data_IF_060687862399
#
_entry.id   IF_060687862399
#
_cell.length_a   1.000
_cell.length_b   1.000
_cell.length_c   1.000
_cell.angle_alpha   90.00
_cell.angle_beta   90.00
_cell.angle_gamma   90.00
#
_symmetry.space_group_name_H-M   'P 1'
#
loop_
_entity.id
_entity.type
_entity.pdbx_description
1 polymer ?
#
# COMPACT_ATOMS: atom_id res chain seq x y z
N UNK A 1 82.62 -73.93 -5.82
CA UNK A 1 82.17 -73.59 -6.48
C UNK A 1 81.11 -72.54 -5.99
N UNK A 2 81.20 -71.36 -5.48
CA UNK A 2 80.54 -69.97 -6.36
C UNK A 2 79.78 -69.72 -5.29
N UNK A 3 79.35 -68.76 -4.39
CA UNK A 3 79.84 -67.12 -4.37
C UNK A 3 78.59 -66.30 -5.41
N UNK A 4 77.76 -65.33 -4.34
CA UNK A 4 77.40 -63.93 -5.12
C UNK A 4 75.89 -63.97 -4.79
N UNK A 5 75.15 -63.07 -3.91
CA UNK A 5 74.95 -62.04 -3.36
C UNK A 5 74.55 -61.06 -4.48
N UNK A 6 73.65 -60.17 -4.49
CA UNK A 6 72.97 -58.70 -5.31
C UNK A 6 71.70 -58.93 -5.50
N UNK A 7 70.75 -57.69 -5.89
CA UNK A 7 71.01 -56.70 -5.34
C UNK A 7 68.88 -55.81 -4.85
N UNK A 8 69.15 -54.85 -4.05
CA UNK A 8 67.50 -54.29 -3.46
C UNK A 8 67.75 -53.45 -4.60
N UNK A 9 66.41 -52.94 -5.02
CA UNK A 9 65.83 -52.21 -5.61
C UNK A 9 64.50 -51.59 -5.20
N UNK A 10 64.45 -50.68 -4.25
CA UNK A 10 63.19 -49.64 -3.93
C UNK A 10 62.95 -48.83 -5.08
N UNK A 11 61.00 -49.00 -5.48
CA UNK A 11 61.41 -48.14 -6.78
C UNK A 11 60.07 -47.11 -5.72
N UNK A 12 61.27 -45.81 -5.66
CA UNK A 12 60.29 -44.45 -5.47
C UNK A 12 59.83 -44.39 -6.73
N UNK A 13 58.49 -44.05 -6.48
CA UNK A 13 57.41 -43.67 -7.24
C UNK A 13 57.47 -42.17 -7.11
N UNK A 14 58.50 -40.80 -8.17
CA UNK A 14 58.00 -39.33 -7.63
C UNK A 14 57.32 -38.85 -8.59
N UNK A 15 55.72 -38.53 -8.07
CA UNK A 15 55.17 -37.99 -8.82
C UNK A 15 54.68 -36.53 -8.95
N UNK A 16 55.30 -36.02 -10.54
CA UNK A 16 55.68 -34.60 -10.24
C UNK A 16 54.45 -33.84 -9.83
N UNK A 17 54.78 -33.01 -9.21
CA UNK A 17 53.73 -31.85 -8.96
C UNK A 17 53.90 -31.07 -10.31
N UNK A 18 52.68 -31.20 -11.19
CA UNK A 18 52.40 -30.23 -12.27
C UNK A 18 51.94 -28.69 -11.72
N UNK A 19 53.16 -27.46 -11.89
CA UNK A 19 52.45 -26.53 -10.95
C UNK A 19 51.48 -25.52 -12.49
N UNK A 20 50.02 -25.93 -12.02
CA UNK A 20 49.08 -24.68 -12.52
C UNK A 20 49.20 -23.69 -12.15
N UNK A 21 49.30 -23.08 -12.64
CA UNK A 21 49.79 -21.65 -12.28
C UNK A 21 47.73 -21.10 -11.88
N UNK A 22 48.03 -20.56 -9.71
CA UNK A 22 46.55 -20.16 -9.40
C UNK A 22 46.73 -18.68 -9.60
N UNK A 23 46.21 -18.59 -10.84
CA UNK A 23 44.70 -17.81 -11.56
C UNK A 23 43.57 -17.73 -10.07
N UNK A 24 44.36 -16.13 -8.78
CA UNK A 24 42.88 -15.90 -8.36
C UNK A 24 41.73 -15.54 -9.27
N UNK A 25 41.05 -16.76 -9.07
CA UNK A 25 39.10 -16.24 -9.56
C UNK A 25 38.93 -15.28 -8.58
N UNK A 26 38.70 -13.98 -8.99
CA UNK A 26 38.34 -13.07 -7.54
C UNK A 26 36.95 -13.75 -8.04
N UNK A 27 36.49 -14.33 -7.26
CA UNK A 27 35.27 -14.66 -6.77
C UNK A 27 34.39 -13.13 -6.34
N UNK A 28 33.97 -12.89 -7.48
CA UNK A 28 33.29 -11.53 -6.77
C UNK A 28 31.88 -11.78 -6.16
N UNK A 29 32.09 -11.36 -5.09
CA UNK A 29 31.13 -11.66 -4.19
C UNK A 29 29.99 -11.19 -4.91
N UNK A 30 28.77 -12.13 -5.12
CA UNK A 30 27.42 -11.83 -5.49
C UNK A 30 26.60 -11.59 -4.59
N UNK A 31 26.99 -10.01 -5.04
CA UNK A 31 25.83 -8.56 -3.84
C UNK A 31 25.02 -9.26 -4.32
N UNK A 32 24.06 -9.47 -3.16
CA UNK A 32 22.65 -9.66 -2.57
C UNK A 32 21.91 -8.65 -3.16
N UNK A 33 21.21 -8.72 -3.86
CA UNK A 33 19.75 -7.80 -4.46
C UNK A 33 19.36 -6.98 -3.35
N UNK A 34 19.73 -5.63 -3.56
CA UNK A 34 19.10 -4.75 -2.57
C UNK A 34 18.00 -3.92 -3.07
N UNK A 35 17.24 -3.77 -1.68
CA UNK A 35 15.72 -3.25 -1.37
C UNK A 35 15.87 -1.62 -1.84
N UNK A 36 16.05 -0.83 -2.38
CA UNK A 36 16.03 0.32 -2.53
C UNK A 36 14.14 1.48 -2.94
N UNK A 37 14.21 2.00 -1.88
CA UNK A 37 12.64 2.78 -1.53
C UNK A 37 12.44 4.13 -1.87
N UNK A 38 11.83 4.79 -3.32
CA UNK A 38 11.84 6.18 -3.89
C UNK A 38 10.37 6.34 -3.24
N UNK A 39 10.30 7.77 -3.66
CA UNK A 39 8.58 8.36 -3.24
C UNK A 39 8.95 10.14 -3.80
N UNK A 40 8.03 10.18 -4.15
CA UNK A 40 7.89 11.64 -4.23
C UNK A 40 6.35 12.09 -5.20
N UNK A 41 5.84 13.13 -5.57
CA UNK A 41 5.18 13.60 -5.86
C UNK A 41 4.80 14.11 -7.39
N UNK A 42 3.53 13.45 -7.84
CA UNK A 42 2.99 13.05 -8.97
C UNK A 42 1.40 13.27 -9.18
N UNK A 43 0.29 13.91 -10.54
CA UNK A 43 -0.71 14.15 -10.60
C UNK A 43 -1.26 14.23 -9.58
N UNK A 44 -1.18 15.45 -8.50
CA UNK A 44 -1.86 15.75 -7.73
C UNK A 44 -1.69 15.21 -6.49
N UNK A 45 -0.51 13.71 -6.35
CA UNK A 45 -0.49 12.89 -5.44
C UNK A 45 0.90 12.40 -5.11
N UNK A 46 1.03 11.30 -4.26
CA UNK A 46 2.51 11.10 -4.00
C UNK A 46 2.51 9.63 -4.82
N UNK A 47 3.78 9.36 -4.69
CA UNK A 47 4.24 7.99 -5.81
C UNK A 47 5.09 6.91 -4.66
N UNK A 48 5.32 6.05 -4.53
CA UNK A 48 5.90 5.06 -3.84
C UNK A 48 6.60 3.94 -4.85
N UNK A 49 7.80 3.61 -5.02
CA UNK A 49 8.36 2.80 -5.75
C UNK A 49 9.75 2.21 -4.99
N UNK A 50 9.16 0.71 -4.85
CA UNK A 50 10.30 -0.29 -4.14
C UNK A 50 10.79 -1.21 -4.80
N UNK A 51 11.87 -0.92 -5.31
CA UNK A 51 12.98 -1.63 -6.06
C UNK A 51 13.95 -2.78 -5.77
N UNK A 52 13.92 -4.36 -6.42
CA UNK A 52 15.01 -5.17 -6.09
C UNK A 52 16.00 -4.90 -7.13
N UNK A 53 17.05 -4.12 -6.48
CA UNK A 53 18.36 -3.84 -7.48
C UNK A 53 19.29 -4.83 -7.33
N UNK A 54 19.47 -5.49 -8.60
CA UNK A 54 20.85 -6.16 -8.31
C UNK A 54 21.89 -5.75 -8.00
N UNK A 55 23.44 -6.33 -7.44
CA UNK A 55 24.88 -5.64 -7.20
C UNK A 55 25.11 -4.33 -8.14
N UNK A 56 24.35 -5.08 -9.43
CA UNK A 56 25.07 -3.88 -10.94
C UNK A 56 23.97 -3.52 -11.63
N UNK A 57 22.57 -3.47 -10.85
CA UNK A 57 21.59 -2.65 -11.12
C UNK A 57 22.02 -0.99 -11.13
N UNK A 58 20.86 -0.33 -11.33
CA UNK A 58 20.78 1.13 -11.40
C UNK A 58 20.59 1.76 -10.11
N UNK A 59 21.85 2.96 -9.93
CA UNK A 59 21.70 3.19 -8.48
C UNK A 59 20.61 4.23 -8.32
N UNK A 60 20.58 4.57 -7.01
CA UNK A 60 19.04 4.90 -6.38
C UNK A 60 18.83 6.81 -7.05
N UNK A 61 19.73 7.32 -7.60
CA UNK A 61 19.97 8.58 -8.01
C UNK A 61 19.22 8.29 -9.92
N UNK A 62 19.64 7.40 -10.31
CA UNK A 62 18.79 6.85 -12.00
C UNK A 62 17.63 6.49 -11.48
N UNK A 63 17.42 5.64 -10.60
CA UNK A 63 16.17 5.24 -10.95
C UNK A 63 14.82 6.46 -10.49
N UNK A 64 15.70 7.40 -9.32
CA UNK A 64 14.52 8.64 -9.12
C UNK A 64 14.48 9.30 -10.26
N UNK A 65 15.73 9.81 -10.90
CA UNK A 65 15.57 10.73 -12.23
C UNK A 65 14.54 10.25 -12.99
N UNK A 66 14.94 9.17 -13.78
CA UNK A 66 13.95 8.47 -14.88
C UNK A 66 12.87 8.16 -14.55
N UNK A 67 11.97 7.80 -13.14
CA UNK A 67 11.09 7.63 -12.35
C UNK A 67 10.41 8.71 -12.85
N UNK A 68 10.84 9.99 -12.27
CA UNK A 68 10.28 11.73 -12.35
C UNK A 68 10.17 11.81 -13.73
N UNK A 69 11.27 11.88 -15.01
CA UNK A 69 10.94 11.70 -15.89
C UNK A 69 9.94 11.06 -16.86
N UNK A 70 9.58 9.37 -16.70
CA UNK A 70 8.52 9.06 -17.06
C UNK A 70 7.51 9.69 -16.71
N UNK A 71 6.73 10.26 -15.37
CA UNK A 71 5.85 10.57 -14.68
C UNK A 71 5.65 11.79 -15.45
N UNK A 72 6.94 13.26 -15.57
CA UNK A 72 6.67 14.53 -15.97
C UNK A 72 6.07 14.32 -17.50
N UNK A 73 6.76 13.23 -18.43
CA UNK A 73 6.19 12.82 -19.57
C UNK A 73 4.66 12.38 -19.78
N UNK A 74 4.20 11.75 -18.72
CA UNK A 74 2.44 11.23 -18.76
C UNK A 74 1.97 12.60 -18.25
N UNK A 75 2.30 13.32 -17.68
CA UNK A 75 1.34 14.74 -16.95
C UNK A 75 1.46 15.22 -18.74
N UNK A 76 2.94 15.89 -19.33
CA UNK A 76 2.71 16.64 -20.17
C UNK A 76 2.01 15.83 -21.54
N UNK A 77 1.58 14.77 -21.47
CA UNK A 77 0.75 14.50 -22.57
C UNK A 77 -1.03 14.03 -21.67
N UNK A 78 -1.13 13.88 -20.77
CA UNK A 78 -2.71 13.73 -20.23
C UNK A 78 -3.14 14.35 -19.05
N UNK A 79 -2.47 15.72 -18.70
CA UNK A 79 -2.97 16.34 -17.32
C UNK A 79 -3.90 17.09 -17.92
N UNK A 80 -5.21 17.03 -17.32
CA UNK A 80 -6.25 18.31 -17.71
C UNK A 80 -6.20 19.65 -16.41
N UNK A 81 -4.83 19.42 -15.83
CA UNK A 81 -4.12 20.32 -14.96
C UNK A 81 -3.64 21.80 -16.14
N UNK A 82 -2.70 20.65 -16.03
CA UNK A 82 -1.47 21.94 -16.83
C UNK A 82 -2.13 22.03 -18.65
N UNK A 83 -2.23 23.33 -19.04
CA UNK A 83 -2.29 24.06 -20.32
C UNK A 83 -2.29 23.64 -21.42
N UNK A 84 -0.66 23.70 -21.30
CA UNK A 84 -0.04 22.96 -22.05
C UNK A 84 0.58 21.52 -22.59
N UNK A 85 -0.37 21.05 -21.39
CA UNK A 85 -0.64 19.52 -21.80
C UNK A 85 -1.33 18.94 -23.42
N UNK A 86 -0.69 17.93 -23.69
CA UNK A 86 -1.35 16.98 -25.37
C UNK A 86 -2.75 17.38 -25.09
N UNK A 87 -3.37 16.64 -24.15
CA UNK A 87 -4.84 16.49 -23.89
C UNK A 87 -5.29 17.76 -23.46
N UNK A 88 -5.16 18.63 -22.93
CA UNK A 88 -5.32 20.15 -22.72
C UNK A 88 -5.82 20.68 -24.00
N UNK A 89 -4.48 21.20 -25.36
CA UNK A 89 -4.66 21.16 -26.68
C UNK A 89 -5.40 20.40 -27.16
N UNK A 90 -6.02 19.24 -27.37
CA UNK A 90 -7.02 18.58 -27.60
C UNK A 90 -7.92 19.32 -27.34
N UNK A 91 -8.04 19.43 -25.90
CA UNK A 91 -9.74 20.19 -25.59
C UNK A 91 -9.98 21.44 -26.29
N UNK A 92 -8.79 21.96 -26.50
CA UNK A 92 -9.29 23.29 -27.09
C UNK A 92 -9.41 22.97 -28.33
N UNK A 93 -8.92 22.27 -28.72
CA UNK A 93 -8.95 22.26 -30.77
C UNK A 93 -10.68 22.42 -30.97
N UNK A 94 -10.44 23.16 -31.57
CA UNK A 94 -12.37 23.41 -32.68
C UNK A 94 -13.06 22.90 -33.45
N UNK A 95 -11.76 22.27 -34.15
CA UNK A 95 -12.26 21.89 -35.43
C UNK A 95 -12.59 20.24 -35.74
N UNK A 96 -13.51 19.72 -36.42
CA UNK A 96 -13.61 18.22 -36.45
C UNK A 96 -12.62 17.58 -37.17
N UNK A 97 -11.28 18.03 -37.26
CA UNK A 97 -10.21 17.63 -38.39
C UNK A 97 -9.17 16.57 -37.20
N UNK A 98 -8.28 16.15 -37.57
CA UNK A 98 -7.75 15.22 -37.02
C UNK A 98 -6.55 15.58 -36.09
N UNK A 99 -6.21 15.57 -34.77
CA UNK A 99 -5.28 16.13 -34.35
C UNK A 99 -4.50 15.30 -33.76
N UNK A 100 -3.26 15.56 -34.41
CA UNK A 100 -1.90 14.74 -33.66
C UNK A 100 -1.98 14.37 -32.28
N UNK A 101 -1.27 13.19 -32.19
CA UNK A 101 -1.08 12.76 -30.61
C UNK A 101 0.02 11.81 -30.40
N UNK A 102 0.46 11.79 -29.35
CA UNK A 102 1.68 10.54 -29.19
C UNK A 102 0.95 9.41 -29.04
N UNK A 103 1.48 8.15 -29.07
CA UNK A 103 1.19 7.08 -29.19
C UNK A 103 0.50 6.79 -27.99
N UNK A 104 0.87 6.64 -26.80
CA UNK A 104 -0.07 6.74 -25.38
C UNK A 104 -0.49 7.11 -25.23
N UNK A 105 -0.81 8.44 -25.74
CA UNK A 105 -2.23 9.17 -25.65
C UNK A 105 -3.30 8.29 -26.77
N UNK A 106 -2.90 8.34 -27.55
CA UNK A 106 -3.86 7.70 -28.61
C UNK A 106 -4.55 5.97 -27.97
N UNK A 107 -3.08 5.17 -27.55
CA UNK A 107 -4.07 3.89 -26.68
C UNK A 107 -4.21 4.22 -25.20
N UNK A 108 -3.81 5.04 -24.53
CA UNK A 108 -4.98 5.48 -23.29
C UNK A 108 -5.98 5.96 -23.23
N UNK A 109 -6.38 6.58 -25.03
CA UNK A 109 -8.16 7.15 -25.51
C UNK A 109 -8.68 5.91 -25.93
N UNK A 110 -7.96 5.30 -26.90
CA UNK A 110 -8.45 3.70 -27.35
C UNK A 110 -8.78 2.61 -26.15
N UNK A 111 -8.55 2.61 -24.86
CA UNK A 111 -8.28 1.81 -23.77
C UNK A 111 -10.21 2.79 -23.48
N UNK A 112 -9.74 3.93 -23.26
CA UNK A 112 -11.11 4.64 -22.32
C UNK A 112 -12.14 4.76 -23.09
N UNK A 113 -11.98 4.50 -24.46
CA UNK A 113 -13.52 4.53 -25.47
C UNK A 113 -13.89 2.81 -25.56
N UNK A 114 -13.45 2.02 -25.70
CA UNK A 114 -13.47 0.24 -25.62
C UNK A 114 -14.41 0.22 -24.05
N UNK A 115 -13.64 1.02 -22.65
CA UNK A 115 -14.41 0.66 -21.08
C UNK A 115 -16.02 1.06 -21.99
N UNK A 116 -15.58 2.64 -22.20
CA UNK A 116 -17.16 3.53 -22.21
C UNK A 116 -17.84 2.24 -22.92
N UNK A 117 -17.90 1.95 -24.18
CA UNK A 117 -18.85 0.83 -24.82
C UNK A 117 -19.28 0.16 -24.00
N UNK A 118 -17.70 -0.84 -23.67
CA UNK A 118 -17.82 -2.42 -22.56
C UNK A 118 -19.13 -1.96 -21.45
N UNK A 119 -19.28 -0.70 -20.59
CA UNK A 119 -19.58 -0.41 -19.58
C UNK A 119 -21.45 0.30 -19.71
N UNK A 120 -21.59 0.53 -21.32
CA UNK A 120 -22.76 1.59 -21.38
C UNK A 120 -22.67 2.85 -21.17
N UNK A 121 -21.83 3.35 -21.08
CA UNK A 121 -21.18 4.53 -20.91
C UNK A 121 -21.44 5.08 -19.46
N UNK A 122 -20.87 3.89 -18.24
CA UNK A 122 -20.77 4.40 -16.84
C UNK A 122 -19.23 5.09 -16.69
N UNK A 123 -18.12 4.08 -17.76
CA UNK A 123 -17.05 4.69 -17.71
C UNK A 123 -17.36 5.56 -18.72
N UNK A 124 -17.10 6.81 -18.64
CA UNK A 124 -16.97 8.37 -19.89
C UNK A 124 -15.53 8.73 -20.10
N UNK A 125 -15.06 8.79 -20.90
CA UNK A 125 -14.12 9.88 -20.65
C UNK A 125 -14.02 11.34 -20.72
N UNK A 126 -15.31 11.84 -21.41
CA UNK A 126 -15.49 13.04 -21.54
C UNK A 126 -16.65 14.07 -20.48
N UNK A 127 -17.32 12.82 -19.11
CA UNK A 127 -17.55 13.50 -17.98
C UNK A 127 -16.73 14.55 -17.11
N UNK A 128 -15.63 15.30 -17.56
CA UNK A 128 -15.01 16.45 -17.05
C UNK A 128 -15.85 17.79 -17.11
N UNK A 129 -16.75 17.85 -17.77
CA UNK A 129 -18.10 18.86 -17.01
C UNK A 129 -18.35 19.03 -16.63
N UNK A 130 -18.91 17.66 -16.04
CA UNK A 130 -19.93 17.60 -14.98
C UNK A 130 -19.02 17.58 -13.74
N UNK A 131 -18.01 16.68 -13.72
CA UNK A 131 -17.08 17.26 -12.29
C UNK A 131 -16.72 18.22 -12.59
N UNK A 132 -16.82 19.09 -13.43
CA UNK A 132 -16.39 20.65 -12.56
C UNK A 132 -17.72 21.31 -12.03
N UNK A 133 -18.66 21.09 -12.93
CA UNK A 133 -19.90 21.55 -12.23
C UNK A 133 -20.50 21.20 -10.47
N UNK A 134 -20.09 19.52 -10.58
CA UNK A 134 -20.48 19.34 -9.17
C UNK A 134 -19.25 20.01 -8.11
N UNK A 135 -18.39 20.14 -8.81
CA UNK A 135 -17.14 21.15 -7.69
C UNK A 135 -16.85 20.24 -6.57
N UNK A 136 -15.72 19.20 -6.28
CA UNK A 136 -15.69 18.20 -5.68
C UNK A 136 -14.68 19.18 -4.74
N UNK A 137 -13.92 20.17 -5.36
CA UNK A 137 -12.70 20.90 -5.19
C UNK A 137 -12.62 21.32 -3.55
N UNK A 138 -11.43 21.72 -3.23
CA UNK A 138 -11.20 22.32 -1.14
C UNK A 138 -12.33 23.56 -1.01
N UNK A 139 -12.77 23.79 -1.84
CA UNK A 139 -13.71 24.54 -1.13
C UNK A 139 -15.32 24.93 -0.97
N UNK A 140 -15.50 23.63 0.29
CA UNK A 140 -16.98 22.90 0.41
C UNK A 140 -17.86 24.35 0.54
N UNK A 141 -17.28 25.75 1.17
CA UNK A 141 -18.60 26.63 1.44
C UNK A 141 -19.13 27.04 0.24
N UNK A 142 -18.86 26.91 -1.03
CA UNK A 142 -19.50 27.19 -2.43
C UNK A 142 -19.67 26.55 -2.87
N UNK A 143 -20.07 25.26 -2.64
CA UNK A 143 -21.23 24.17 -3.09
C UNK A 143 -22.71 24.26 -3.24
N UNK A 144 -23.17 24.38 -4.23
CA UNK A 144 -24.54 24.87 -4.61
C UNK A 144 -24.72 23.55 -5.52
N UNK A 145 -26.24 22.80 -4.84
CA UNK A 145 -26.70 21.27 -5.62
C UNK A 145 -26.99 21.67 -7.23
N UNK A 146 -26.51 21.88 -8.29
CA UNK A 146 -26.97 22.69 -9.54
C UNK A 146 -28.15 22.34 -10.21
N UNK A 147 -29.01 22.96 -10.50
CA UNK A 147 -30.36 22.78 -11.08
C UNK A 147 -30.14 21.68 -12.28
N UNK A 148 -31.81 21.47 -12.54
CA UNK A 148 -31.65 20.38 -13.44
C UNK A 148 -31.36 20.69 -15.13
N UNK A 149 -31.38 22.31 -15.43
CA UNK A 149 -31.16 22.48 -16.25
C UNK A 149 -29.79 23.17 -16.77
N UNK A 150 -28.85 23.36 -15.57
CA UNK A 150 -27.42 22.95 -15.55
C UNK A 150 -26.98 21.77 -15.58
N UNK A 151 -27.55 21.02 -15.31
CA UNK A 151 -26.99 19.56 -15.14
C UNK A 151 -27.28 19.01 -16.99
N UNK A 152 -28.85 19.52 -17.20
CA UNK A 152 -28.82 19.09 -18.21
C UNK A 152 -27.69 19.67 -19.54
N UNK A 153 -27.53 21.13 -19.47
CA UNK A 153 -26.96 21.56 -20.42
C UNK A 153 -25.14 21.37 -20.48
N UNK A 154 -25.17 20.66 -19.18
CA UNK A 154 -23.71 20.06 -18.83
C UNK A 154 -23.56 18.50 -19.78
N UNK A 155 -24.35 17.86 -19.48
CA UNK A 155 -24.52 16.88 -20.22
C UNK A 155 -24.76 16.72 -21.64
N UNK A 156 -24.64 17.95 -21.99
CA UNK A 156 -24.60 18.04 -24.48
C UNK A 156 -23.59 17.90 -24.24
N UNK A 157 -22.49 18.62 -23.49
CA UNK A 157 -21.30 18.48 -23.74
C UNK A 157 -20.36 16.91 -23.31
N UNK A 158 -21.03 15.65 -22.74
CA UNK A 158 -20.65 14.45 -22.44
C UNK A 158 -21.39 13.44 -23.24
N UNK A 159 -20.59 12.77 -24.12
CA UNK A 159 -20.43 11.73 -25.02
C UNK A 159 -19.55 11.05 -25.36
N UNK A 160 -18.51 10.06 -25.18
CA UNK A 160 -17.56 9.19 -25.29
C UNK A 160 -17.96 8.82 -27.08
N UNK A 161 -19.20 8.64 -27.87
CA UNK A 161 -19.41 8.65 -29.43
C UNK A 161 -18.93 9.67 -30.23
N UNK A 162 -18.74 10.78 -29.74
CA UNK A 162 -18.42 12.20 -29.87
C UNK A 162 -16.32 12.13 -30.16
N UNK A 163 -15.86 11.13 -29.65
CA UNK A 163 -14.41 11.22 -29.64
C UNK A 163 -14.39 9.95 -30.81
N UNK A 164 -13.00 9.91 -31.62
CA UNK A 164 -12.67 9.32 -32.20
C UNK A 164 -10.78 8.99 -32.04
N UNK A 165 -10.58 7.20 -32.39
CA UNK A 165 -9.53 8.04 -32.15
C UNK A 165 -8.69 6.38 -33.30
N UNK A 166 -7.25 7.11 -33.71
CA UNK A 166 -6.91 6.77 -34.60
C UNK A 166 -5.49 6.27 -33.98
N UNK A 167 -4.97 4.90 -34.33
CA UNK A 167 -3.58 4.28 -33.54
C UNK A 167 -2.68 4.83 -34.55
N UNK A 168 -2.46 4.92 -35.95
CA UNK A 168 -1.90 4.91 -36.90
C UNK A 168 -2.08 5.54 -37.56
N UNK A 169 -1.16 7.04 -38.94
CA UNK A 169 -0.64 7.48 -37.19
C UNK A 169 -1.11 8.08 -36.11
N UNK A 170 -0.81 8.41 -34.99
CA UNK A 170 -1.29 8.21 -33.59
C UNK A 170 -2.47 9.70 -34.22
N UNK A 171 -4.00 9.93 -33.60
CA UNK A 171 -4.43 11.37 -33.80
C UNK A 171 -5.79 10.64 -32.96
N UNK A 172 -6.21 12.10 -32.58
CA UNK A 172 -7.70 12.31 -32.35
C UNK A 172 -8.78 13.19 -32.93
N UNK A 173 -9.64 12.69 -32.94
CA UNK A 173 -11.16 13.72 -33.55
C UNK A 173 -12.09 13.87 -32.40
N UNK A 174 -12.82 14.62 -32.51
CA UNK A 174 -13.98 15.32 -31.89
C UNK A 174 -14.97 15.75 -33.11
N UNK A 175 -16.03 15.19 -33.12
CA UNK A 175 -17.23 15.76 -33.69
C UNK A 175 -17.93 16.93 -33.40
N UNK A 176 -17.92 17.45 -32.31
CA UNK A 176 -18.13 18.50 -31.10
C UNK A 176 -17.10 19.42 -30.59
N UNK A 177 -17.31 20.50 -31.00
CA UNK A 177 -15.94 21.55 -30.39
C UNK A 177 -16.24 21.44 -28.86
N UNK A 178 -17.04 21.35 -28.23
CA UNK A 178 -17.79 21.75 -27.15
C UNK A 178 -17.41 20.11 -26.08
N UNK A 179 -17.32 19.00 -26.46
CA UNK A 179 -16.67 17.93 -25.93
C UNK A 179 -15.43 17.84 -25.85
N UNK A 180 -14.72 17.68 -24.14
CA UNK A 180 -13.51 17.37 -23.99
C UNK A 180 -13.24 16.11 -23.36
N UNK A 181 -11.81 15.90 -23.49
CA UNK A 181 -11.72 14.35 -22.56
C UNK A 181 -10.99 14.64 -21.10
N UNK A 182 -11.45 14.08 -20.26
CA UNK A 182 -10.93 13.75 -18.80
C UNK A 182 -9.95 12.32 -18.61
N UNK A 183 -8.53 11.79 -18.71
CA UNK A 183 -8.49 10.58 -18.27
C UNK A 183 -7.86 10.20 -17.33
N UNK A 184 -8.62 11.70 -16.22
CA UNK A 184 -8.30 11.29 -14.94
C UNK A 184 -8.36 9.49 -14.29
N UNK A 185 -9.18 8.88 -14.78
CA UNK A 185 -9.97 7.72 -14.12
C UNK A 185 -8.81 6.86 -14.81
N UNK A 186 -7.99 6.68 -15.67
CA UNK A 186 -7.49 5.77 -16.53
C UNK A 186 -5.87 6.26 -16.32
N UNK A 187 -5.00 7.56 -16.31
CA UNK A 187 -3.91 7.94 -16.92
C UNK A 187 -3.00 7.62 -15.93
N UNK A 188 -3.48 7.51 -14.11
CA UNK A 188 -2.95 7.10 -13.12
C UNK A 188 -2.45 5.96 -13.11
N UNK A 189 -3.41 5.01 -13.78
CA UNK A 189 -3.12 3.61 -14.17
C UNK A 189 -1.95 3.07 -15.14
N UNK A 190 -1.97 4.03 -16.39
CA UNK A 190 -0.79 3.84 -17.29
C UNK A 190 0.25 4.69 -16.86
N UNK A 191 0.28 5.83 -15.87
CA UNK A 191 1.51 5.98 -15.58
C UNK A 191 2.34 5.27 -14.40
N UNK A 192 0.92 4.15 -13.60
CA UNK A 192 2.24 3.00 -13.22
C UNK A 192 2.77 2.30 -13.66
N UNK A 193 1.98 1.60 -14.94
CA UNK A 193 2.16 0.52 -15.74
C UNK A 193 3.94 1.40 -16.67
N UNK A 194 3.37 2.43 -17.17
CA UNK A 194 5.12 2.91 -17.64
C UNK A 194 5.99 2.83 -16.76
N UNK A 195 6.26 3.46 -15.44
CA UNK A 195 7.07 3.32 -14.25
C UNK A 195 7.48 1.89 -14.36
N UNK A 196 6.44 1.32 -14.11
CA UNK A 196 7.22 -0.32 -13.85
C UNK A 196 8.04 -0.72 -15.40
N UNK A 197 7.43 -0.62 -16.38
CA UNK A 197 8.41 -0.63 -17.82
C UNK A 197 9.53 0.26 -17.58
N UNK A 198 10.17 1.21 -17.36
CA UNK A 198 10.90 1.68 -17.76
C UNK A 198 11.97 0.97 -16.39
N UNK A 199 11.28 0.80 -15.09
CA UNK A 199 12.55 0.33 -13.81
C UNK A 199 12.50 -1.03 -14.09
N UNK A 200 12.26 -1.81 -15.24
CA UNK A 200 11.89 -3.43 -15.56
C UNK A 200 12.79 -2.99 -17.03
N UNK A 201 13.32 -2.38 -17.68
CA UNK A 201 14.08 -1.76 -18.67
C UNK A 201 15.33 -1.93 -17.78
N UNK A 202 15.10 -0.42 -17.08
CA UNK A 202 16.63 0.17 -16.44
C UNK A 202 17.89 -1.22 -15.72
N UNK A 203 16.83 -2.66 -15.31
CA UNK A 203 17.68 -3.86 -15.36
C UNK A 203 17.27 -4.19 -13.48
N UNK A 204 16.08 -3.65 -13.01
CA UNK A 204 15.57 -3.92 -11.81
C UNK A 204 15.21 -5.43 -12.21
N UNK A 205 15.40 -6.52 -10.71
CA UNK A 205 14.69 -8.03 -10.95
C UNK A 205 13.64 -8.40 -10.30
N UNK A 206 12.95 -7.32 -9.37
CA UNK A 206 12.04 -6.95 -8.99
C UNK A 206 11.08 -5.65 -8.72
N UNK A 207 9.99 -4.93 -8.57
CA UNK A 207 9.56 -3.99 -8.13
C UNK A 207 7.66 -3.79 -7.41
N UNK A 208 8.03 -3.01 -6.81
CA UNK A 208 6.24 -2.20 -6.29
C UNK A 208 6.17 -1.22 -6.97
N UNK A 209 5.63 -1.05 -8.17
CA UNK A 209 5.25 0.69 -8.19
C UNK A 209 3.87 1.07 -7.70
N UNK A 210 3.72 2.17 -7.05
CA UNK A 210 2.48 3.12 -6.62
C UNK A 210 2.25 4.21 -6.74
N UNK A 211 1.47 4.80 -6.86
CA UNK A 211 1.16 6.04 -7.76
C UNK A 211 -0.72 6.53 -7.10
N UNK A 212 -1.02 6.97 -6.08
CA UNK A 212 -2.00 7.81 -5.70
C UNK A 212 -3.33 6.22 -4.89
N UNK A 213 -2.57 5.21 -4.92
CA UNK A 213 -3.37 4.25 -4.75
C UNK A 213 -3.15 2.71 -5.73
N UNK A 214 -3.02 3.58 -6.89
CA UNK A 214 -2.85 2.09 -7.88
C UNK A 214 -1.27 1.53 -7.93
N UNK A 215 -1.49 0.23 -8.12
CA UNK A 215 -0.42 -0.40 -7.91
C UNK A 215 -0.05 -1.97 -8.91
N UNK A 216 1.22 -1.71 -9.49
CA UNK A 216 2.17 -2.46 -10.38
C UNK A 216 3.13 -3.17 -9.59
N UNK A 217 3.21 -4.62 -9.23
CA UNK A 217 4.39 -5.27 -9.20
C UNK A 217 5.01 -5.95 -10.28
N UNK A 218 6.78 -6.44 -10.18
CA UNK A 218 6.76 -7.54 -11.06
C UNK A 218 8.19 -8.04 -10.26
N UNK A 219 8.21 -9.43 -10.46
CA UNK A 219 9.36 -10.17 -9.68
C UNK A 219 9.18 -9.86 -8.43
N UNK A 220 10.23 -10.25 -7.54
CA UNK A 220 10.20 -10.89 -6.32
C UNK A 220 11.06 -9.77 -5.33
N UNK A 221 10.81 -9.62 -3.97
CA UNK A 221 11.74 -9.05 -3.06
C UNK A 221 12.83 -9.83 -3.25
N UNK A 222 14.08 -9.04 -2.64
CA UNK A 222 15.05 -9.93 -2.39
C UNK A 222 15.27 -10.87 -1.35
N UNK A 223 14.25 -10.65 -0.35
CA UNK A 223 14.23 -12.67 0.14
C UNK A 223 13.44 -13.43 -0.74
N UNK A 224 13.37 -13.15 -1.84
CA UNK A 224 12.40 -14.00 -2.74
C UNK A 224 10.59 -14.21 -2.77
N UNK A 225 9.91 -12.96 -1.44
CA UNK A 225 8.66 -13.04 -1.42
C UNK A 225 8.03 -12.16 -1.87
N UNK A 226 6.67 -12.70 -2.60
CA UNK A 226 5.80 -11.74 -3.22
C UNK A 226 5.94 -10.43 -2.57
N UNK A 227 5.01 -9.57 -3.07
CA UNK A 227 4.61 -8.30 -3.10
C UNK A 227 3.04 -7.98 -2.20
N UNK A 228 2.85 -8.01 -1.33
CA UNK A 228 1.83 -7.98 -0.43
C UNK A 228 1.31 -6.91 -0.68
N UNK A 229 0.70 -6.31 -1.19
CA UNK A 229 -0.17 -5.05 -0.95
C UNK A 229 -1.88 -5.49 -0.06
N UNK A 230 -2.16 -3.75 0.52
CA UNK A 230 -2.89 -4.07 1.21
C UNK A 230 -4.13 -2.74 0.98
N UNK A 231 -5.21 -4.05 1.01
CA UNK A 231 -6.70 -3.50 0.27
C UNK A 231 -7.23 -2.51 1.65
N UNK A 232 -7.65 -1.63 1.32
CA UNK A 232 -7.49 -0.38 2.75
C UNK A 232 -9.16 -1.07 2.68
N UNK A 233 -9.59 -1.02 4.50
CA UNK A 233 -10.85 -0.80 4.94
C UNK A 233 -11.17 0.34 5.08
N UNK A 234 -12.20 1.43 4.54
CA UNK A 234 -12.80 2.58 4.99
C UNK A 234 -13.35 2.22 6.51
N UNK A 235 -12.52 2.93 7.28
CA UNK A 235 -12.84 2.79 8.86
C UNK A 235 -13.05 4.53 8.97
N UNK A 236 -13.89 5.09 9.50
CA UNK A 236 -13.77 6.59 9.81
C UNK A 236 -12.82 7.12 10.48
N UNK A 237 -12.05 8.00 9.91
CA UNK A 237 -10.50 8.75 10.86
C UNK A 237 -9.80 7.35 10.86
N UNK A 238 -9.38 6.32 10.59
CA UNK A 238 -8.23 5.24 10.42
C UNK A 238 -8.43 4.52 9.26
N UNK A 239 -6.93 4.73 8.80
CA UNK A 239 -6.35 3.40 7.87
C UNK A 239 -6.38 2.40 8.46
N UNK A 240 -7.46 1.46 8.30
CA UNK A 240 -7.57 -0.11 8.44
C UNK A 240 -7.21 -1.16 7.35
N UNK A 241 -6.16 -1.98 7.09
CA UNK A 241 -5.84 -3.04 6.64
C UNK A 241 -7.23 -3.95 5.80
N UNK A 242 -8.02 -3.97 5.43
CA UNK A 242 -9.08 -5.27 5.54
C UNK A 242 -9.08 -6.41 4.43
N UNK A 243 -8.02 -6.24 3.63
CA UNK A 243 -7.36 -7.24 3.33
C UNK A 243 -5.99 -7.44 2.55
N UNK A 244 -5.26 -8.65 3.05
CA UNK A 244 -3.74 -8.86 2.17
C UNK A 244 -3.68 -9.50 1.14
N UNK A 245 -3.23 -8.78 -0.41
CA UNK A 245 -2.97 -9.67 -1.76
C UNK A 245 -2.00 -9.67 -2.11
N UNK A 246 -1.52 -11.36 -2.21
CA UNK A 246 -0.04 -11.51 -2.78
C UNK A 246 0.23 -11.27 -4.35
N UNK A 247 0.35 -10.11 -4.82
CA UNK A 247 0.58 -9.88 -6.76
C UNK A 247 1.79 -10.50 -7.15
N UNK A 248 1.33 -11.05 -8.14
CA UNK A 248 2.69 -11.71 -9.16
C UNK A 248 2.61 -11.28 -9.97
N UNK A 249 3.30 -10.39 -10.83
CA UNK A 249 3.46 -9.73 -11.98
C UNK A 249 1.71 -9.07 -12.44
N UNK A 250 0.99 -8.66 -11.21
CA UNK A 250 -0.16 -8.41 -11.46
C UNK A 250 -0.35 -6.81 -11.21
N UNK A 251 -1.36 -6.05 -11.38
CA UNK A 251 -1.91 -4.60 -10.86
C UNK A 251 -3.00 -4.58 -10.04
N UNK A 252 -3.15 -3.63 -9.46
CA UNK A 252 -5.00 -3.79 -8.68
C UNK A 252 -4.81 -2.33 -9.05
N UNK A 253 -6.30 -1.72 -9.05
CA UNK A 253 -6.55 -0.49 -8.73
C UNK A 253 -7.61 -0.34 -8.05
N UNK A 254 -7.77 0.95 -7.02
CA UNK A 254 -9.15 0.67 -6.23
C UNK A 254 -9.58 1.76 -6.30
N UNK A 255 -10.96 2.39 -6.57
CA UNK A 255 -12.06 3.35 -6.95
C UNK A 255 -13.04 2.96 -5.74
N UNK A 256 -13.03 4.45 -4.86
CA UNK A 256 -13.84 4.42 -3.64
C UNK A 256 -14.25 6.33 -3.25
N UNK A 257 -15.28 6.02 -2.45
CA UNK A 257 -15.79 7.33 -2.29
C UNK A 257 -15.11 7.86 -0.77
N UNK A 258 -14.66 7.19 -0.07
CA UNK A 258 -14.77 7.79 1.08
C UNK A 258 -13.90 8.36 1.49
N UNK A 259 -13.42 9.26 0.83
CA UNK A 259 -12.09 10.34 1.01
C UNK A 259 -12.70 11.78 0.88
N UNK A 260 -13.11 11.53 -0.56
CA UNK A 260 -13.53 12.98 -1.35
C UNK A 260 -15.28 12.34 -1.15
N UNK A 261 -15.89 13.22 -0.48
CA UNK A 261 -17.42 13.34 -0.73
C UNK A 261 -18.12 14.75 0.42
N UNK A 262 -19.18 15.25 0.15
CA UNK A 262 -19.76 16.09 1.12
C UNK A 262 -21.10 15.80 1.11
N UNK A 263 -21.81 16.11 2.59
CA UNK A 263 -23.19 16.25 2.86
C UNK A 263 -23.92 17.55 2.90
N UNK A 264 -25.11 17.46 1.61
CA UNK A 264 -25.89 18.93 1.17
C UNK A 264 -27.38 17.94 1.83
N UNK A 265 -28.06 18.89 2.64
CA UNK A 265 -29.41 18.27 2.71
C UNK A 265 -29.31 16.72 3.86
N UNK A 266 -28.55 16.76 4.37
CA UNK A 266 -28.79 15.25 5.10
C UNK A 266 -28.70 14.08 4.06
N UNK A 267 -28.02 14.40 2.83
CA UNK A 267 -27.45 13.48 1.67
C UNK A 267 -25.98 13.44 1.86
N UNK A 268 -25.13 12.52 1.45
CA UNK A 268 -24.03 12.36 0.93
C UNK A 268 -24.00 11.94 -0.37
N UNK A 269 -23.04 13.22 -1.28
CA UNK A 269 -22.52 13.17 -2.90
C UNK A 269 -21.09 12.69 -3.09
N UNK A 270 -21.04 11.92 -3.69
CA UNK A 270 -19.62 10.95 -3.80
C UNK A 270 -19.09 12.05 -5.08
N UNK A 271 -17.69 12.41 -5.06
CA UNK A 271 -16.93 12.55 -6.42
C UNK A 271 -16.82 12.05 -7.66
N UNK A 272 -17.63 10.15 -7.51
CA UNK A 272 -17.84 9.68 -8.33
C UNK A 272 -19.40 9.86 -9.35
N UNK A 273 -19.27 10.40 -10.16
CA UNK A 273 -20.64 11.04 -11.14
C UNK A 273 -21.00 10.39 -11.80
N UNK A 274 -21.95 9.64 -12.09
CA UNK A 274 -22.74 8.78 -13.24
C UNK A 274 -22.98 9.73 -14.49
N UNK A 275 -21.76 9.61 -15.71
CA UNK A 275 -22.38 10.12 -17.24
C UNK A 275 -24.01 10.15 -17.53
N UNK A 276 -24.48 9.22 -17.14
CA UNK A 276 -25.48 8.74 -18.06
C UNK A 276 -27.13 9.46 -16.97
N UNK A 277 -26.87 10.08 -15.96
CA UNK A 277 -27.76 10.81 -14.74
C UNK A 277 -26.97 11.99 -14.86
N UNK A 278 -25.74 12.47 -15.18
CA UNK A 278 -25.17 13.89 -15.13
C UNK A 278 -24.88 13.97 -13.12
N UNK A 279 -25.16 13.03 -12.45
CA UNK A 279 -25.11 13.16 -10.80
C UNK A 279 -24.05 12.40 -10.25
N UNK A 280 -23.77 12.54 -9.00
CA UNK A 280 -22.69 11.65 -8.09
C UNK A 280 -23.79 10.49 -7.89
N UNK A 281 -23.22 9.59 -7.70
CA UNK A 281 -23.67 8.25 -7.46
C UNK A 281 -23.98 7.50 -6.32
N UNK A 282 -25.65 7.41 -5.55
CA UNK A 282 -26.02 7.48 -4.47
C UNK A 282 -26.10 6.29 -4.22
N UNK A 283 -25.61 4.86 -4.18
CA UNK A 283 -25.58 3.41 -3.98
C UNK A 283 -24.74 3.05 -2.68
N UNK A 284 -24.61 2.45 -2.28
CA UNK A 284 -24.11 1.75 -0.86
C UNK A 284 -22.76 1.38 -1.13
N UNK A 285 -22.20 0.73 -2.67
CA UNK A 285 -20.81 0.69 -2.81
C UNK A 285 -19.63 1.77 -1.75
N UNK A 286 -18.98 1.35 -1.54
CA UNK A 286 -18.22 2.28 -0.81
C UNK A 286 -16.59 2.30 -1.48
N UNK A 287 -16.30 1.09 -2.13
CA UNK A 287 -15.02 0.69 -2.58
C UNK A 287 -14.78 -0.37 -3.90
N UNK A 288 -14.36 -0.24 -4.62
CA UNK A 288 -13.91 -1.75 -5.23
C UNK A 288 -12.75 -1.73 -6.01
N UNK A 289 -12.56 -2.81 -5.33
CA UNK A 289 -10.55 -3.29 -6.00
C UNK A 289 -10.83 -4.25 -7.05
N UNK A 290 -10.13 -3.95 -8.67
CA UNK A 290 -9.82 -4.56 -9.56
C UNK A 290 -8.45 -5.30 -9.85
N UNK A 291 -8.09 -6.57 -10.11
CA UNK A 291 -6.93 -6.94 -10.29
C UNK A 291 -6.69 -7.25 -11.72
N UNK A 292 -5.95 -6.73 -12.05
CA UNK A 292 -5.52 -6.99 -14.13
C UNK A 292 -3.87 -6.91 -14.28
N UNK A 293 -3.71 -7.31 -15.84
CA UNK A 293 -2.34 -7.21 -16.29
C UNK A 293 -1.69 -6.24 -16.56
N UNK A 294 -2.24 -5.21 -16.56
CA UNK A 294 -2.42 -3.98 -16.77
C UNK A 294 -3.03 -2.75 -16.29
N UNK A 295 -1.92 -1.84 -15.40
CA UNK A 295 -2.68 -1.08 -14.41
C UNK A 295 -3.77 0.24 -14.68
N UNK A 296 -3.38 0.67 -15.71
CA UNK A 296 -4.46 1.24 -16.67
C UNK A 296 -6.01 0.85 -16.84
N UNK A 297 -5.91 -0.54 -17.06
CA UNK A 297 -7.16 -1.28 -17.57
C UNK A 297 -7.79 -1.47 -15.94
N UNK A 298 -6.85 -1.90 -15.11
CA UNK A 298 -7.64 -1.78 -13.73
C UNK A 298 -8.31 -0.48 -13.17
N UNK A 299 -7.39 0.62 -13.43
CA UNK A 299 -7.85 1.73 -12.78
C UNK A 299 -9.76 2.17 -13.60
N UNK A 300 -9.45 1.93 -15.23
CA UNK A 300 -10.99 2.01 -15.52
C UNK A 300 -11.84 1.47 -15.34
N UNK A 301 -11.47 0.31 -15.02
CA UNK A 301 -12.68 -0.66 -14.58
C UNK A 301 -13.08 -0.60 -13.18
N UNK A 302 -11.59 -0.62 -12.19
CA UNK A 302 -12.41 -0.01 -10.67
C UNK A 302 -13.40 1.26 -10.76
N UNK A 303 -13.03 2.09 -11.63
CA UNK A 303 -13.79 3.67 -11.89
C UNK A 303 -15.40 3.31 -12.57
N UNK A 304 -15.19 2.48 -13.79
CA UNK A 304 -16.63 2.30 -14.39
C UNK A 304 -17.70 1.32 -13.38
N UNK A 305 -16.87 0.05 -12.63
CA UNK A 305 -17.77 -0.29 -11.74
C UNK A 305 -18.38 0.26 -10.28
N UNK A 306 -17.54 1.02 -9.72
CA UNK A 306 -17.92 2.06 -8.88
C UNK A 306 -19.11 3.06 -9.21
N UNK A 307 -18.90 3.13 -10.65
CA UNK A 307 -20.10 3.92 -11.30
C UNK A 307 -21.39 3.34 -11.18
N UNK A 308 -21.38 2.05 -11.52
CA UNK A 308 -22.49 0.85 -11.54
C UNK A 308 -23.19 0.93 -9.98
N UNK A 309 -22.09 0.20 -9.51
CA UNK A 309 -22.95 0.11 -7.99
C UNK A 309 -22.41 -1.53 -7.79
N UNK A 310 -22.66 -1.63 -6.67
CA UNK A 310 -22.92 -2.89 -6.56
C UNK A 310 -23.48 -4.00 -7.10
N UNK A 311 -24.83 -4.14 -7.56
CA UNK A 311 -25.25 -5.52 -8.02
C UNK A 311 -24.97 -4.93 -9.81
N UNK A 312 -25.26 -3.87 -10.53
CA UNK A 312 -24.68 -4.10 -12.04
C UNK A 312 -23.40 -4.17 -11.85
N UNK A 313 -22.56 -3.52 -11.04
CA UNK A 313 -21.28 -3.87 -11.32
C UNK A 313 -20.49 -5.09 -10.78
N UNK A 314 -21.39 -6.34 -10.14
CA UNK A 314 -20.70 -7.10 -9.75
C UNK A 314 -21.01 -8.03 -10.54
N UNK A 315 -22.81 -7.69 -11.53
CA UNK A 315 -22.64 -8.57 -12.56
C UNK A 315 -22.06 -8.31 -13.77
N UNK A 316 -21.75 -7.01 -14.21
CA UNK A 316 -20.82 -6.90 -15.75
C UNK A 316 -19.49 -7.49 -15.49
N UNK A 317 -18.73 -7.39 -14.01
CA UNK A 317 -17.32 -7.65 -12.93
C UNK A 317 -17.48 -9.23 -14.06
N UNK A 318 -18.59 -10.35 -13.24
CA UNK A 318 -18.67 -11.31 -13.54
C UNK A 318 -18.83 -11.99 -15.03
N UNK A 319 -19.27 -11.47 -15.85
CA UNK A 319 -19.37 -11.01 -17.58
C UNK A 319 -18.58 -10.66 -18.04
N UNK A 320 -17.36 -9.96 -17.68
CA UNK A 320 -16.34 -9.92 -18.53
C UNK A 320 -15.20 -10.37 -17.65
N UNK A 321 -15.65 -11.30 -16.73
CA UNK A 321 -14.57 -12.12 -16.02
C UNK A 321 -13.08 -11.36 -15.50
N UNK A 322 -14.17 -9.82 -15.02
CA UNK A 322 -12.78 -9.60 -13.76
C UNK A 322 -12.77 -9.61 -12.65
N UNK A 323 -11.10 -10.23 -11.78
CA UNK A 323 -11.12 -10.12 -10.62
C UNK A 323 -11.36 -9.46 -10.00
N UNK A 324 -12.35 -8.77 -9.28
CA UNK A 324 -12.94 -7.32 -8.75
C UNK A 324 -13.16 -7.90 -7.42
N UNK A 325 -13.04 -7.14 -5.84
CA UNK A 325 -13.68 -7.45 -4.64
C UNK A 325 -14.14 -5.57 -4.87
N UNK A 326 -15.62 -6.15 -4.02
CA UNK A 326 -16.32 -4.76 -3.89
C UNK A 326 -16.54 -4.75 -2.16
N UNK A 327 -16.15 -3.40 -1.79
CA UNK A 327 -16.62 -3.21 -0.10
C UNK A 327 -18.26 -3.06 -0.46
N UNK A 328 -18.98 -2.91 0.85
CA UNK A 328 -20.43 -2.29 0.26
C UNK A 328 -20.82 -1.96 1.73
N UNK A 329 -21.26 -0.68 1.84
CA UNK A 329 -21.89 -0.68 3.37
C UNK A 329 -23.41 -1.40 3.72
N UNK A 330 -23.42 -1.90 4.84
CA UNK A 330 -24.10 -2.40 5.43
C UNK A 330 -24.69 -1.63 6.68
N UNK A 331 -25.82 -1.23 7.21
CA UNK A 331 -26.33 -0.34 8.50
C UNK A 331 -25.07 0.19 9.71
N UNK A 332 -24.54 -0.93 10.14
CA UNK A 332 -23.50 -0.61 10.96
C UNK A 332 -22.08 -1.40 10.60
N UNK A 333 -22.40 -1.57 9.54
CA UNK A 333 -21.01 -2.58 9.48
C UNK A 333 -20.77 -2.28 7.21
N UNK A 334 -19.47 -2.76 6.99
CA UNK A 334 -19.23 -3.42 5.64
C UNK A 334 -19.09 -4.95 5.48
N UNK A 335 -19.68 -4.81 3.89
CA UNK A 335 -19.62 -6.72 3.62
C UNK A 335 -18.68 -6.34 2.71
N UNK A 336 -17.77 -7.50 2.35
CA UNK A 336 -17.27 -7.70 1.05
C UNK A 336 -18.00 -8.80 0.32
N UNK A 337 -17.72 -8.04 -1.34
CA UNK A 337 -18.21 -9.24 -2.26
C UNK A 337 -16.88 -9.69 -3.03
N UNK A 338 -16.85 -10.72 -3.79
CA UNK A 338 -15.84 -10.71 -4.84
C UNK A 338 -15.99 -11.48 -5.74
N UNK A 339 -15.94 -11.28 -7.00
CA UNK A 339 -15.97 -12.21 -8.01
C UNK A 339 -15.25 -13.22 -8.14
N UNK A 340 -15.67 -14.54 -8.77
CA UNK A 340 -15.08 -15.28 -8.83
C UNK A 340 -13.55 -15.62 -9.22
N UNK A 341 -13.55 -14.97 -10.34
CA UNK A 341 -11.92 -14.58 -10.68
C UNK A 341 -11.05 -14.50 -9.44
N UNK A 342 -11.83 -13.19 -9.04
CA UNK A 342 -11.09 -12.63 -7.21
C UNK A 342 -10.33 -13.90 -6.48
N UNK A 343 -11.83 -14.10 -6.29
CA UNK A 343 -11.92 -15.23 -4.99
C UNK A 343 -10.80 -16.60 -5.55
N UNK A 344 -10.83 -17.04 -6.60
CA UNK A 344 -9.97 -18.09 -7.40
C UNK A 344 -8.42 -17.52 -6.74
N UNK A 345 -8.09 -16.42 -7.16
CA UNK A 345 -6.45 -15.81 -7.04
C UNK A 345 -6.67 -15.63 -5.57
N UNK A 346 -8.03 -14.89 -4.64
CA UNK A 346 -7.03 -14.85 -3.23
C UNK A 346 -7.99 -15.42 -2.25
N UNK A 347 -8.28 -16.49 -2.31
CA UNK A 347 -9.71 -17.22 -1.65
C UNK A 347 -10.69 -16.21 -1.32
N UNK A 348 -12.18 -16.85 -1.06
CA UNK A 348 -12.90 -15.90 -0.55
C UNK A 348 -12.75 -14.98 0.73
N UNK A 349 -13.63 -14.40 0.28
CA UNK A 349 -13.72 -13.16 1.80
C UNK A 349 -14.25 -13.78 3.27
N UNK A 350 -13.20 -13.33 3.92
CA UNK A 350 -13.85 -14.01 5.62
C UNK A 350 -15.00 -13.09 5.81
N UNK A 351 -15.78 -13.33 6.01
CA UNK A 351 -17.18 -13.16 6.60
C UNK A 351 -16.71 -11.90 7.85
N UNK A 352 -17.22 -11.02 7.58
CA UNK A 352 -17.21 -9.55 8.32
C UNK A 352 -17.63 -9.97 10.02
N UNK A 353 -17.25 -10.49 10.87
CA UNK A 353 -17.38 -10.74 11.99
C UNK A 353 -16.86 -12.44 12.29
N UNK A 354 -15.03 -12.66 12.10
CA UNK A 354 -14.80 -14.34 12.38
C UNK A 354 -13.70 -14.11 13.12
N UNK A 355 -12.91 -13.37 13.67
CA UNK A 355 -11.94 -13.78 14.88
C UNK A 355 -13.05 -13.40 16.09
N UNK A 356 -14.08 -14.35 16.42
CA UNK A 356 -14.61 -14.10 17.60
C UNK A 356 -13.62 -13.71 19.20
N UNK A 357 -13.98 -12.57 19.31
CA UNK A 357 -13.00 -12.12 20.82
C UNK A 357 -13.17 -13.25 21.86
N UNK A 358 -13.68 -14.57 21.68
CA UNK A 358 -14.43 -15.04 22.45
C UNK A 358 -13.25 -16.54 21.98
N UNK A 359 -13.32 -16.66 20.68
CA UNK A 359 -11.92 -18.23 19.88
C UNK A 359 -11.05 -17.60 20.47
N UNK A 360 -10.22 -16.57 20.02
CA UNK A 360 -9.09 -15.86 20.55
C UNK A 360 -8.66 -16.03 21.86
N UNK A 361 -9.73 -15.53 22.67
CA UNK A 361 -9.68 -15.89 23.97
C UNK A 361 -9.70 -17.21 24.88
N UNK A 362 -10.28 -18.12 24.63
CA UNK A 362 -10.40 -19.44 24.96
C UNK A 362 -9.34 -19.74 24.42
N UNK A 363 -8.65 -19.84 22.96
CA UNK A 363 -7.17 -20.25 22.55
C UNK A 363 -6.20 -20.03 23.74
N UNK A 364 -6.26 -18.44 24.04
CA UNK A 364 -5.25 -17.61 24.66
C UNK A 364 -5.42 -18.12 26.46
N UNK A 365 -6.56 -18.46 26.85
CA UNK A 365 -6.92 -18.62 28.29
C UNK A 365 -6.19 -20.18 28.41
N UNK A 366 -6.83 -20.67 27.50
CA UNK A 366 -6.46 -22.44 27.29
C UNK A 366 -4.72 -22.57 27.81
N UNK A 367 -4.13 -22.24 26.80
CA UNK A 367 -2.48 -21.41 26.88
C UNK A 367 -1.72 -21.37 28.22
N UNK A 368 -2.67 -19.98 29.01
CA UNK A 368 -2.04 -19.88 30.10
C UNK A 368 -2.64 -20.95 31.07
N UNK A 369 -3.95 -21.14 31.43
CA UNK A 369 -4.28 -22.23 32.31
C UNK A 369 -3.20 -23.30 31.83
N UNK A 370 -2.46 -24.09 31.23
CA UNK A 370 -2.00 -24.93 31.04
C UNK A 370 -0.56 -25.02 31.74
N UNK A 371 -0.12 -23.63 31.35
CA UNK A 371 1.05 -22.92 31.62
C UNK A 371 1.20 -22.98 33.26
N UNK A 372 -0.07 -22.55 33.98
CA UNK A 372 -0.33 -22.18 35.08
C UNK A 372 -0.23 -24.07 36.10
N UNK A 373 -1.12 -24.71 35.15
CA UNK A 373 -0.99 -25.73 35.83
C UNK A 373 0.03 -26.79 35.82
N UNK A 374 1.25 -26.50 34.35
CA UNK A 374 2.02 -26.94 34.40
C UNK A 374 3.46 -26.37 35.52
N UNK A 375 3.17 -25.05 35.96
CA UNK A 375 4.14 -24.71 37.20
C UNK A 375 3.36 -24.87 38.54
N UNK A 376 2.50 -25.29 38.39
CA UNK A 376 1.56 -25.79 39.45
C UNK A 376 1.68 -27.32 40.23
N UNK A 377 2.08 -28.18 39.21
CA UNK A 377 2.55 -29.50 39.10
C UNK A 377 4.00 -29.33 39.53
N UNK A 378 4.87 -28.31 38.87
CA UNK A 378 6.42 -28.56 38.86
C UNK A 378 6.41 -27.88 40.26
N UNK A 379 5.91 -27.26 41.25
CA UNK A 379 6.12 -26.76 42.55
C UNK A 379 5.31 -28.16 43.59
N UNK A 380 4.33 -28.45 43.10
CA UNK A 380 3.98 -29.75 43.70
C UNK A 380 5.05 -31.15 43.83
N UNK A 381 5.56 -31.32 42.59
CA UNK A 381 6.49 -32.30 42.68
C UNK A 381 8.20 -32.02 42.64
N UNK A 382 8.36 -31.04 41.95
CA UNK A 382 9.45 -30.36 43.08
C UNK A 382 9.16 -30.01 44.42
N UNK A 383 9.84 -31.13 45.67
CA UNK A 383 9.39 -31.33 46.46
C UNK A 383 10.70 -30.11 47.39
N UNK A 384 10.88 -28.99 46.49
CA UNK A 384 11.83 -27.34 46.97
C UNK A 384 10.98 -26.16 47.27
N UNK A 385 11.50 -26.49 48.57
CA UNK A 385 10.88 -25.00 49.80
C UNK A 385 10.62 -23.83 48.57
N UNK A 386 10.56 -23.20 48.51
CA UNK A 386 10.39 -22.00 47.51
C UNK A 386 11.06 -21.06 48.79
N UNK A 387 12.23 -20.79 48.28
CA UNK A 387 13.52 -19.78 49.14
C UNK A 387 12.57 -18.11 48.40
N UNK A 388 11.99 -17.58 49.24
CA UNK A 388 11.66 -15.99 49.09
C UNK A 388 11.90 -15.48 48.77
N UNK A 389 11.13 -14.59 47.89
CA UNK A 389 12.38 -13.32 47.17
C UNK A 389 13.21 -12.56 47.76
N UNK A 390 13.84 -12.42 48.39
CA UNK A 390 14.96 -11.96 49.13
C UNK A 390 16.50 -12.98 48.40
N UNK A 391 16.87 -13.15 47.68
CA UNK A 391 17.49 -13.66 46.28
C UNK A 391 19.07 -14.06 47.47
N UNK A 392 19.23 -15.59 48.10
CA UNK A 392 20.18 -15.73 48.08
C UNK A 392 20.94 -15.33 48.79
N UNK A 393 20.71 -14.43 49.86
CA UNK A 393 21.96 -13.07 50.83
C UNK A 393 22.05 -13.51 52.51
N UNK A 394 21.07 -14.97 52.38
CA UNK A 394 21.50 -15.54 53.76
C UNK A 394 22.60 -15.90 54.60
N UNK A 395 23.87 -16.06 53.43
CA UNK A 395 24.88 -16.43 54.02
C UNK A 395 25.63 -15.22 53.80
N UNK A 396 25.47 -14.18 53.45
CA UNK A 396 26.40 -13.03 53.97
C UNK A 396 26.58 -12.30 55.09
N UNK A 397 27.24 -11.98 55.89
CA UNK A 397 27.85 -12.06 56.79
C UNK A 397 29.23 -10.97 56.48
N UNK A 398 29.50 -9.49 57.24
CA UNK A 398 30.18 -9.14 57.59
C UNK A 398 31.47 -9.57 58.32
N UNK A 399 32.46 -8.69 58.49
CA UNK A 399 33.62 -9.42 58.85
C UNK A 399 33.85 -9.58 60.39
N UNK A 400 32.50 -9.07 61.15
CA UNK A 400 32.33 -9.55 62.49
C UNK A 400 31.05 -10.44 62.88
N UNK A 401 31.00 -10.93 61.59
CA UNK A 401 30.16 -12.11 61.69
C UNK A 401 28.02 -12.37 61.51
N UNK A 402 28.06 -10.82 61.21
CA UNK A 402 26.24 -10.44 61.14
C UNK A 402 25.81 -10.48 60.08
N UNK A 403 24.59 -10.92 59.91
CA UNK A 403 24.00 -11.00 59.08
C UNK A 403 23.61 -9.41 58.30
N UNK A 404 23.71 -9.38 56.87
CA UNK A 404 24.18 -7.92 56.76
C UNK A 404 22.59 -7.26 55.75
N UNK A 405 21.44 -8.08 56.05
CA UNK A 405 20.69 -7.67 56.05
C UNK A 405 19.86 -6.28 57.13
N UNK A 406 20.53 -6.31 58.56
CA UNK A 406 20.24 -5.45 59.15
C UNK A 406 20.46 -3.89 58.95
N UNK A 407 21.13 -3.64 57.52
CA UNK A 407 21.09 -2.40 56.53
C UNK A 407 20.55 -1.72 56.47
N UNK A 408 19.15 -2.84 56.21
CA UNK A 408 18.05 -2.27 55.41
C UNK A 408 16.74 -1.72 56.46
N UNK A 409 16.49 -1.92 58.03
CA UNK A 409 16.04 -1.98 59.25
C UNK A 409 16.15 -0.94 59.81
N UNK A 410 17.45 -0.12 59.67
CA UNK A 410 17.69 1.20 60.72
C UNK A 410 18.25 2.31 59.76
N UNK A 411 17.53 3.32 59.59
CA UNK A 411 17.65 4.68 58.82
C UNK A 411 19.13 5.44 59.90
N UNK A 412 19.80 6.11 58.66
CA UNK A 412 20.90 6.85 59.95
C UNK A 412 20.30 7.86 60.13
N UNK A 413 20.75 8.40 61.59
CA UNK A 413 20.13 9.26 62.20
C UNK A 413 20.02 11.05 61.37
N UNK A 414 20.54 11.25 60.17
CA UNK A 414 20.63 12.11 59.18
C UNK A 414 19.61 12.32 58.60
N UNK A 415 18.76 11.04 58.18
CA UNK A 415 17.60 10.39 58.07
C UNK A 415 16.26 10.95 59.00
N UNK A 416 16.49 11.13 60.32
CA UNK A 416 15.35 11.22 61.20
C UNK A 416 15.19 12.59 61.33
N UNK A 417 15.96 13.92 60.85
CA UNK A 417 16.12 15.04 61.28
C UNK A 417 15.72 15.63 59.80
N UNK A 418 15.45 15.46 58.83
CA UNK A 418 14.99 15.37 57.46
C UNK A 418 13.68 15.00 57.70
N UNK A 419 12.96 13.61 58.29
CA UNK A 419 11.94 13.31 58.60
C UNK A 419 10.98 14.32 59.07
N UNK A 420 11.58 14.79 60.44
CA UNK A 420 11.01 15.94 61.67
C UNK A 420 10.77 17.34 60.70
N UNK A 421 11.60 17.83 60.07
CA UNK A 421 11.59 18.87 59.25
C UNK A 421 9.87 19.04 58.39
N UNK A 422 10.63 17.81 57.69
CA UNK A 422 9.12 17.41 56.32
C UNK A 422 8.15 17.14 57.30
N UNK A 423 7.62 16.40 58.55
CA UNK A 423 6.24 16.55 59.28
C UNK A 423 6.29 17.70 59.51
N UNK A 424 7.02 18.62 60.06
CA UNK A 424 6.41 19.75 60.89
C UNK A 424 6.19 20.98 60.03
N UNK A 425 6.78 20.80 58.31
CA UNK A 425 5.80 21.61 57.47
C UNK A 425 4.65 21.20 56.76
N UNK A 426 3.86 20.18 57.50
CA UNK A 426 2.73 19.60 56.34
C UNK A 426 1.81 19.93 57.23
N UNK A 427 1.63 20.73 58.50
CA UNK A 427 0.17 21.47 59.58
C UNK A 427 0.47 22.67 59.35
N UNK A 428 1.35 22.94 58.10
CA UNK A 428 1.09 24.75 58.04
C UNK A 428 1.22 25.11 56.64
N UNK A 429 0.07 25.32 56.19
CA UNK A 429 -0.63 25.70 54.63
C UNK A 429 -1.26 24.82 53.78
N UNK A 430 -3.05 25.34 54.09
CA UNK A 430 -3.99 25.41 52.88
C UNK A 430 -3.00 26.40 51.66
N UNK A 431 -2.69 25.79 50.67
CA UNK A 431 -2.30 26.95 49.05
C UNK A 431 -1.86 25.59 48.24
N UNK A 432 -2.78 26.09 47.50
CA UNK A 432 -2.66 25.61 45.67
C UNK A 432 -1.01 26.00 45.37
N UNK A 433 -0.60 24.55 44.71
CA UNK A 433 0.28 24.49 43.70
C UNK A 433 0.77 23.82 43.00
N UNK A 434 0.03 22.92 41.62
CA UNK A 434 0.91 21.77 40.79
C UNK A 434 2.75 22.29 41.00
N UNK A 435 3.19 21.46 41.37
CA UNK A 435 5.01 21.57 41.39
C UNK A 435 5.28 20.06 41.11
N UNK A 436 5.21 19.42 39.61
CA UNK A 436 5.49 18.84 38.79
C UNK A 436 6.95 19.04 38.45
N UNK A 437 8.47 19.23 39.19
CA UNK A 437 9.12 18.75 38.87
C UNK A 437 10.11 18.64 39.89
N UNK A 438 10.73 17.45 40.17
CA UNK A 438 11.44 17.09 41.04
C UNK A 438 11.73 15.27 41.73
N UNK A 439 12.13 14.47 40.96
CA UNK A 439 12.45 13.30 41.76
C UNK A 439 13.93 13.47 41.52
N UNK A 440 14.77 13.77 42.86
CA UNK A 440 15.83 13.27 43.41
C UNK A 440 15.99 11.42 43.89
N UNK A 441 16.87 10.56 43.36
CA UNK A 441 17.12 9.51 43.64
C UNK A 441 17.61 9.57 44.94
N UNK A 442 17.38 8.36 45.75
CA UNK A 442 17.92 8.12 47.20
C UNK A 442 19.61 8.12 47.17
#
# INVERSE_FOLDING_TARGET
>A
MLRSVSHVSVLIVLFAVCGLPWAPAAARAAGSDELVSLSGETMGTTWHVKVTSPADGPDSDTLLAGIGETLERVNDQMSTWREDSELSRFNRHETDTWFEVSAETATVVAAALELSERTGGAFDPTVGPLVRLWNFGPNPGEREIPDEETIATARQRVGYEQIEVRLVPPALRKSQPSVELDLSAIAKGFGVDEVAAWVKQAGASGAMVEIGGEVRTFGTKPDGTDWKIGIEQPTVGRRAVGRVVALKGKSLATSGDYRNFFVADGERFSHTIDPRTGRPVTHELASVSVVSDDCMRADGWATALMVLGPEAGMALAEEQGLAASFLIRSEDAFRTESTAAFAAMFGEPEPAGGASLMGTFLVTAAIFALAICGLAVGVIFSNRRLRGSCGGMDGLKDEKGNPICQACTRPREECTEFREAVAGSAQAGTGQHDADSAQPQC
#
